data_IF_288778780292
#
_entry.id   IF_288778780292
#
_cell.length_a   1.000
_cell.length_b   1.000
_cell.length_c   1.000
_cell.angle_alpha   90.00
_cell.angle_beta   90.00
_cell.angle_gamma   90.00
#
_symmetry.space_group_name_H-M   'P 1'
#
loop_
_entity.id
_entity.type
_entity.pdbx_description
1 polymer ?
#
# COMPACT_ATOMS: atom_id res chain seq x y z
N UNK A 1 16.00 -12.00 -2.10
CA UNK A 1 16.99 -11.23 -0.58
C UNK A 1 15.60 -10.64 0.22
N UNK A 2 15.32 -11.31 1.23
CA UNK A 2 14.61 -10.29 2.24
C UNK A 2 14.97 -9.03 2.96
N UNK A 3 14.22 -8.47 3.48
CA UNK A 3 13.82 -7.18 4.67
C UNK A 3 13.31 -7.60 5.52
N UNK A 4 12.39 -8.22 5.62
CA UNK A 4 11.58 -9.20 6.23
C UNK A 4 10.91 -10.58 5.97
N UNK A 5 11.11 -11.22 6.65
CA UNK A 5 10.33 -12.35 6.17
C UNK A 5 9.85 -12.89 7.12
N UNK A 6 8.28 -13.60 7.52
CA UNK A 6 7.79 -14.53 8.97
C UNK A 6 7.15 -15.25 8.40
N UNK A 7 7.25 -16.59 9.39
CA UNK A 7 7.17 -18.13 9.37
C UNK A 7 6.06 -18.11 9.82
N UNK A 8 4.38 -18.97 9.22
CA UNK A 8 3.54 -18.88 10.41
C UNK A 8 3.15 -17.98 11.20
N UNK A 9 3.34 -16.85 11.40
CA UNK A 9 3.42 -15.57 12.31
C UNK A 9 1.85 -15.51 12.86
N UNK A 10 1.56 -16.15 13.96
CA UNK A 10 -0.02 -15.92 14.39
C UNK A 10 0.35 -15.49 15.57
N UNK A 11 -0.83 -14.78 15.39
CA UNK A 11 -1.23 -13.33 17.35
C UNK A 11 -3.08 -13.56 17.51
N UNK A 12 -3.22 -13.34 18.74
CA UNK A 12 -4.16 -13.40 19.51
C UNK A 12 -3.99 -12.36 20.53
N UNK A 13 -5.12 -11.80 20.78
CA UNK A 13 -5.59 -10.61 22.07
C UNK A 13 -6.30 -11.66 23.13
N UNK A 14 -7.36 -12.29 23.18
CA UNK A 14 -7.63 -13.69 23.89
C UNK A 14 -7.60 -14.91 23.32
N UNK A 15 -8.18 -16.12 24.11
CA UNK A 15 -8.24 -17.12 23.89
C UNK A 15 -9.83 -17.43 22.45
N UNK A 16 -10.22 -16.23 22.62
CA UNK A 16 -11.48 -16.27 21.31
C UNK A 16 -11.32 -15.37 19.99
N UNK A 17 -9.98 -14.73 20.17
CA UNK A 17 -9.81 -13.93 19.18
C UNK A 17 -8.42 -13.60 18.68
N UNK A 18 -8.64 -14.76 17.34
CA UNK A 18 -7.37 -14.41 16.61
C UNK A 18 -7.35 -13.50 15.48
N UNK A 19 -6.47 -13.10 15.49
CA UNK A 19 -6.16 -11.49 14.76
C UNK A 19 -5.34 -11.77 13.16
N UNK A 20 -4.21 -12.63 14.20
CA UNK A 20 -3.52 -12.89 12.60
C UNK A 20 -3.25 -14.74 12.64
N UNK A 21 -3.16 -15.12 11.55
CA UNK A 21 -2.79 -16.50 11.16
C UNK A 21 -2.22 -17.35 10.33
N UNK A 22 -1.64 -17.54 10.94
CA UNK A 22 -0.03 -18.39 9.83
C UNK A 22 0.43 -17.10 8.81
N UNK A 23 0.73 -16.24 9.18
CA UNK A 23 1.42 -14.95 7.80
C UNK A 23 2.55 -15.52 7.63
N UNK A 24 2.89 -15.47 6.17
CA UNK A 24 4.15 -15.90 6.06
C UNK A 24 4.87 -14.75 4.77
N UNK A 25 4.94 -13.70 5.84
CA UNK A 25 5.40 -12.25 4.90
C UNK A 25 6.82 -12.23 4.53
N UNK A 26 6.58 -11.50 2.66
CA UNK A 26 8.00 -11.65 2.31
C UNK A 26 8.44 -10.42 1.78
N UNK A 27 9.26 -9.23 2.35
CA UNK A 27 9.33 -8.18 1.71
C UNK A 27 10.80 -7.98 1.17
N UNK A 28 10.75 -8.01 -0.02
CA UNK A 28 12.39 -8.16 -0.64
C UNK A 28 12.85 -6.79 -0.30
N UNK A 29 14.20 -6.83 -0.45
CA UNK A 29 15.31 -5.45 -0.73
C UNK A 29 15.26 -4.35 -1.25
N UNK A 30 14.79 -3.44 -0.95
CA UNK A 30 15.46 -2.12 -1.70
C UNK A 30 13.84 -1.80 -2.54
N UNK A 31 12.86 -2.36 -1.94
CA UNK A 31 11.30 -2.05 -2.39
C UNK A 31 10.52 -0.71 -1.63
N UNK A 32 9.37 -0.57 -2.82
CA UNK A 32 8.11 0.09 -1.71
C UNK A 32 7.37 -1.16 -1.53
N UNK A 33 6.76 -1.92 -0.31
CA UNK A 33 5.95 -2.81 -0.45
C UNK A 33 4.74 -2.54 0.59
N UNK A 34 3.94 -2.08 -0.17
CA UNK A 34 2.35 -1.99 0.16
C UNK A 34 1.59 -3.39 1.07
N UNK A 35 1.15 -3.28 2.03
CA UNK A 35 0.40 -3.66 2.66
C UNK A 35 -0.77 -3.65 2.93
N UNK A 36 -1.46 -4.44 2.19
CA UNK A 36 -3.32 -4.13 2.22
C UNK A 36 -4.01 -4.86 2.63
N UNK A 37 -5.08 -3.92 2.71
CA UNK A 37 -6.05 -4.77 3.54
C UNK A 37 -7.50 -3.58 4.19
N UNK A 38 -8.50 -4.17 4.79
CA UNK A 38 -9.58 -3.68 5.20
C UNK A 38 -9.73 -2.81 6.63
N UNK A 39 -10.16 -2.33 7.06
CA UNK A 39 -9.73 -2.44 8.83
C UNK A 39 -9.84 -3.19 9.22
N UNK A 40 -9.94 -3.37 10.46
CA UNK A 40 -9.47 -4.55 11.22
C UNK A 40 -8.72 -6.42 10.92
N UNK A 41 -8.45 -6.12 9.42
CA UNK A 41 -7.79 -7.37 8.58
C UNK A 41 -6.48 -7.61 9.46
N UNK A 42 -5.92 -7.12 10.09
CA UNK A 42 -4.21 -7.16 11.59
C UNK A 42 -2.87 -6.38 10.48
N UNK A 43 -3.42 -5.54 9.72
CA UNK A 43 -1.87 -4.72 9.59
C UNK A 43 -1.04 -4.34 10.87
N UNK A 44 -2.22 -3.54 11.25
CA UNK A 44 -1.40 -2.95 12.43
C UNK A 44 -0.57 -3.92 13.21
N UNK A 45 -1.69 -4.79 13.56
CA UNK A 45 -1.25 -5.92 14.57
C UNK A 45 0.17 -6.47 14.27
N UNK A 46 0.16 -6.81 12.80
CA UNK A 46 1.36 -6.92 12.17
C UNK A 46 2.58 -6.32 12.48
N UNK A 47 2.22 -4.99 11.89
CA UNK A 47 3.37 -4.06 11.81
C UNK A 47 4.32 -3.66 13.39
N UNK A 48 3.26 -4.03 14.63
CA UNK A 48 3.57 -3.88 16.19
C UNK A 48 4.11 -5.23 16.72
N UNK A 49 4.41 -6.57 15.72
CA UNK A 49 5.21 -7.59 15.78
C UNK A 49 6.45 -7.50 15.41
N UNK A 50 6.23 -6.70 14.05
CA UNK A 50 8.08 -6.83 13.48
C UNK A 50 8.59 -5.51 14.28
N UNK A 51 7.87 -4.63 14.49
CA UNK A 51 8.92 -3.87 15.45
C UNK A 51 8.95 -4.29 17.03
N UNK A 52 8.75 -5.45 17.50
CA UNK A 52 8.02 -6.16 19.03
C UNK A 52 7.39 -5.44 19.94
N UNK A 53 6.57 -4.19 19.57
CA UNK A 53 5.69 -3.67 20.27
C UNK A 53 4.60 -4.95 21.00
N UNK A 54 4.45 -5.78 20.45
CA UNK A 54 4.02 -7.27 20.87
C UNK A 54 4.83 -8.24 20.88
N UNK A 55 4.49 -9.01 22.15
CA UNK A 55 5.37 -10.32 21.97
C UNK A 55 5.20 -11.49 20.92
N UNK A 56 5.93 -11.89 19.99
CA UNK A 56 5.31 -13.19 18.84
C UNK A 56 4.51 -13.95 19.85
N UNK A 57 3.75 -14.79 19.44
CA UNK A 57 3.29 -15.82 20.43
C UNK A 57 3.15 -17.46 19.76
N UNK A 58 3.70 -17.59 18.20
CA UNK A 58 3.62 -18.31 17.35
C UNK A 58 4.13 -17.95 16.32
N UNK A 59 5.14 -18.79 15.48
CA UNK A 59 5.61 -18.51 13.80
C UNK A 59 7.15 -17.95 14.29
N UNK A 60 7.81 -17.07 13.47
CA UNK A 60 9.31 -16.31 13.26
C UNK A 60 9.53 -15.71 12.66
N UNK A 61 10.01 -14.05 13.01
CA UNK A 61 10.12 -13.18 12.26
C UNK A 61 11.35 -12.97 12.07
N UNK A 62 12.06 -12.58 10.93
CA UNK A 62 13.42 -12.20 10.36
C UNK A 62 13.46 -11.39 9.96
N UNK A 63 14.92 -10.33 10.28
CA UNK A 63 14.72 -9.29 9.57
C UNK A 63 16.00 -8.99 9.09
N UNK A 64 16.66 -8.60 7.65
CA UNK A 64 17.77 -8.60 7.39
C UNK A 64 18.37 -9.97 7.74
N UNK A 65 17.97 -10.66 6.96
CA UNK A 65 17.98 -12.19 7.30
C UNK A 65 18.16 -12.68 9.06
N UNK A 66 18.60 -11.85 10.00
CA UNK A 66 18.53 -12.30 11.33
C UNK A 66 17.25 -12.36 12.10
N UNK A 67 17.28 -13.35 13.14
CA UNK A 67 16.16 -14.16 13.85
C UNK A 67 15.65 -12.81 14.60
N UNK A 68 14.68 -12.54 14.91
CA UNK A 68 14.02 -11.21 15.88
C UNK A 68 14.64 -11.36 17.12
N UNK A 69 14.28 -12.96 17.92
CA UNK A 69 14.59 -13.07 19.16
C UNK A 69 15.76 -12.83 19.74
N UNK A 70 16.86 -13.05 18.58
CA UNK A 70 17.77 -13.12 19.14
C UNK A 70 18.85 -11.73 18.59
N UNK A 71 18.54 -11.19 17.84
CA UNK A 71 18.92 -9.74 17.29
C UNK A 71 18.05 -8.65 17.63
N UNK A 72 17.41 -8.56 17.87
CA UNK A 72 16.36 -7.52 18.30
C UNK A 72 17.27 -6.24 18.53
N UNK A 73 17.65 -5.98 19.68
CA UNK A 73 18.50 -4.30 19.11
C UNK A 73 19.24 -4.17 17.77
N UNK A 74 20.04 -4.63 17.61
CA UNK A 74 20.69 -4.78 16.06
C UNK A 74 20.11 -4.53 14.96
N UNK A 75 18.52 -5.52 14.92
CA UNK A 75 17.34 -5.29 14.04
C UNK A 75 16.95 -3.75 13.72
N UNK A 76 16.28 -3.03 15.02
CA UNK A 76 15.70 -2.12 15.72
C UNK A 76 16.71 -0.92 15.45
N UNK A 77 17.73 -0.85 15.46
CA UNK A 77 19.21 0.24 15.35
C UNK A 77 18.85 0.57 13.45
N UNK A 78 18.69 -0.46 12.82
CA UNK A 78 18.73 -0.08 11.48
C UNK A 78 17.19 0.22 10.91
N UNK A 79 16.22 0.28 12.11
CA UNK A 79 14.21 0.62 11.27
C UNK A 79 13.94 1.72 11.77
N UNK A 80 13.75 2.36 11.19
CA UNK A 80 12.74 3.87 10.95
C UNK A 80 11.16 3.39 10.90
N UNK A 81 10.72 3.75 12.16
CA UNK A 81 9.28 3.42 12.02
C UNK A 81 8.25 4.66 12.39
N UNK A 82 6.92 4.55 11.72
CA UNK A 82 5.88 5.73 12.31
C UNK A 82 4.79 4.11 12.41
N UNK A 83 4.54 4.03 13.73
CA UNK A 83 3.02 3.48 13.93
C UNK A 83 1.89 4.03 14.64
N UNK A 84 1.14 4.04 14.28
CA UNK A 84 -0.26 5.15 14.65
C UNK A 84 -0.14 6.78 14.42
N UNK A 85 0.25 7.23 15.74
CA UNK A 85 0.57 8.81 15.38
C UNK A 85 1.79 9.37 15.59
N UNK A 86 1.99 10.26 14.81
CA UNK A 86 3.42 10.71 15.08
C UNK A 86 3.56 11.24 16.19
N UNK A 87 4.73 10.46 17.38
CA UNK A 87 4.86 10.91 18.55
C UNK A 87 5.89 12.20 18.28
N UNK A 88 5.59 13.13 18.22
CA UNK A 88 6.16 14.37 18.27
C UNK A 88 6.05 15.43 19.40
N UNK A 89 6.58 16.38 20.02
CA UNK A 89 6.37 17.07 21.28
C UNK A 89 5.54 18.40 20.48
N UNK A 90 4.61 18.59 20.70
CA UNK A 90 4.08 20.00 20.23
C UNK A 90 4.40 21.09 20.50
N UNK A 91 4.87 21.41 21.84
CA UNK A 91 5.33 22.34 22.53
C UNK A 91 7.20 22.94 21.45
N UNK A 92 7.17 21.97 21.33
CA UNK A 92 8.86 22.40 20.41
C UNK A 92 8.45 22.19 18.77
N UNK A 93 9.64 23.31 18.25
CA UNK A 93 9.71 23.72 16.84
C UNK A 93 10.63 21.96 16.44
N UNK A 94 10.42 21.91 15.19
CA UNK A 94 10.63 20.53 14.06
C UNK A 94 12.76 20.43 14.61
N UNK A 95 13.10 21.47 14.68
CA UNK A 95 14.67 21.56 15.24
C UNK A 95 14.49 20.88 16.73
N UNK A 96 13.63 21.48 17.44
CA UNK A 96 14.24 20.93 18.69
C UNK A 96 13.73 19.49 19.23
N UNK A 97 12.79 19.06 18.19
CA UNK A 97 12.45 18.10 18.21
C UNK A 97 13.36 16.64 17.62
N UNK A 98 14.16 16.98 16.73
CA UNK A 98 14.86 16.60 16.40
C UNK A 98 16.15 16.14 17.13
N UNK A 99 16.30 17.26 17.77
CA UNK A 99 17.49 17.46 18.62
C UNK A 99 17.24 16.38 20.14
N UNK A 100 16.36 16.04 19.97
CA UNK A 100 15.82 15.13 21.33
C UNK A 100 16.19 13.74 21.11
N UNK A 101 15.64 13.23 19.57
CA UNK A 101 16.30 12.38 19.14
C UNK A 101 17.62 11.82 19.07
N UNK A 102 18.06 12.90 18.28
CA UNK A 102 19.32 12.79 18.16
C UNK A 102 20.41 12.77 18.66
N UNK A 103 20.21 13.15 20.32
CA UNK A 103 20.73 13.00 21.61
C UNK A 103 20.44 11.07 21.73
N UNK A 104 19.45 10.69 21.72
CA UNK A 104 19.22 9.28 21.73
C UNK A 104 19.43 8.51 20.79
N UNK A 105 20.10 8.81 19.60
CA UNK A 105 20.62 7.70 18.48
C UNK A 105 21.79 7.99 18.54
N UNK A 106 22.29 9.43 19.26
CA UNK A 106 23.78 9.30 19.06
C UNK A 106 24.54 10.23 17.57
N UNK A 107 23.45 10.47 17.04
CA UNK A 107 23.97 10.78 15.70
C UNK A 107 24.34 12.25 15.35
N UNK A 108 25.48 12.61 14.20
CA UNK A 108 26.07 14.34 14.06
C UNK A 108 24.60 15.01 13.95
N UNK A 109 25.39 16.27 14.90
CA UNK A 109 24.27 16.95 14.52
C UNK A 109 24.08 17.63 13.41
N UNK A 110 24.53 17.37 11.88
CA UNK A 110 24.28 18.06 10.53
C UNK A 110 23.42 17.03 10.19
N UNK A 111 23.25 15.71 10.61
CA UNK A 111 22.11 14.76 10.33
C UNK A 111 21.04 15.73 10.32
N UNK A 112 20.47 16.35 11.32
CA UNK A 112 19.36 17.45 11.80
C UNK A 112 18.80 18.15 10.28
N UNK A 113 19.85 19.34 9.86
CA UNK A 113 19.63 19.54 9.01
C UNK A 113 19.15 18.87 7.57
N UNK A 114 19.84 17.79 6.94
CA UNK A 114 19.74 16.78 6.19
C UNK A 114 18.08 16.05 5.94
N UNK A 115 17.65 15.93 7.18
CA UNK A 115 16.68 15.20 7.71
C UNK A 115 15.38 16.35 7.43
N UNK A 116 16.07 17.52 7.97
CA UNK A 116 14.50 18.49 7.90
C UNK A 116 14.38 19.15 6.11
N UNK A 117 15.46 18.79 5.04
CA UNK A 117 15.62 19.64 4.29
C UNK A 117 14.90 18.28 3.42
N UNK A 118 15.27 16.87 3.57
CA UNK A 118 14.66 15.77 2.74
C UNK A 118 13.10 15.43 3.32
N UNK A 119 12.22 16.08 4.06
CA UNK A 119 11.13 16.51 4.33
C UNK A 119 10.58 17.42 3.95
N UNK A 120 10.92 18.24 3.40
CA UNK A 120 10.57 19.80 3.12
C UNK A 120 10.15 20.56 4.49
N UNK A 121 10.85 20.19 5.59
CA UNK A 121 10.21 21.14 6.66
C UNK A 121 11.57 22.52 6.96
N UNK A 122 12.43 22.13 6.34
CA UNK A 122 13.59 23.44 6.54
C UNK A 122 12.91 24.72 6.92
N UNK A 123 12.15 25.16 5.89
CA UNK A 123 11.68 26.63 6.37
C UNK A 123 10.74 26.94 7.51
N UNK A 124 10.46 25.80 8.07
CA UNK A 124 9.54 26.31 9.29
C UNK A 124 9.92 27.02 10.39
N UNK A 125 11.38 27.22 11.08
CA UNK A 125 12.25 28.23 11.77
C UNK A 125 11.68 27.93 13.26
N UNK A 126 10.92 28.80 13.83
CA UNK A 126 10.59 28.64 15.04
C UNK A 126 9.41 28.30 15.29
N UNK A 127 8.15 28.18 14.14
CA UNK A 127 6.90 27.85 14.30
C UNK A 127 6.87 26.27 15.11
N UNK A 128 6.04 26.35 16.19
CA UNK A 128 5.88 24.95 17.45
C UNK A 128 5.28 23.88 16.28
N UNK A 129 5.54 22.87 16.64
CA UNK A 129 5.17 21.24 15.64
C UNK A 129 3.81 21.14 16.25
N UNK A 130 2.94 21.63 17.19
CA UNK A 130 1.18 21.94 17.65
C UNK A 130 0.50 22.63 16.68
N UNK A 131 0.99 23.97 15.99
CA UNK A 131 0.49 24.28 15.37
C UNK A 131 1.12 23.92 13.21
N UNK A 132 1.39 23.08 13.47
CA UNK A 132 1.64 22.05 11.79
C UNK A 132 0.20 21.62 11.46
N UNK A 133 0.02 21.37 10.03
CA UNK A 133 -0.78 20.61 9.29
C UNK A 133 -0.53 19.25 9.56
N UNK A 134 -1.28 18.22 9.51
CA UNK A 134 -0.89 16.92 9.93
C UNK A 134 0.03 16.53 8.82
N UNK A 135 -0.10 16.86 7.33
CA UNK A 135 1.18 16.29 6.66
C UNK A 135 2.58 16.95 7.24
N UNK A 136 2.87 17.74 7.70
CA UNK A 136 3.61 18.45 8.33
C UNK A 136 4.40 17.67 9.31
N UNK A 137 3.30 17.38 10.30
CA UNK A 137 3.26 16.50 11.91
C UNK A 137 3.71 14.98 11.26
N UNK A 138 3.89 14.74 10.16
CA UNK A 138 4.21 13.30 9.74
C UNK A 138 4.90 13.03 8.75
N UNK A 139 5.88 13.87 8.43
CA UNK A 139 6.72 14.25 7.98
C UNK A 139 8.07 14.89 8.82
N UNK A 140 7.34 15.20 9.78
CA UNK A 140 8.54 14.93 10.72
C UNK A 140 8.49 14.08 11.54
N UNK A 141 7.55 13.12 11.86
CA UNK A 141 7.72 11.99 12.32
C UNK A 141 8.88 11.14 11.68
N UNK A 142 8.75 10.98 10.30
CA UNK A 142 9.27 10.18 9.42
C UNK A 142 10.58 11.13 9.23
N UNK A 143 11.04 12.28 9.61
CA UNK A 143 12.33 12.63 9.71
C UNK A 143 13.20 12.35 11.14
N UNK A 144 12.00 12.10 11.94
CA UNK A 144 12.98 11.66 13.11
C UNK A 144 13.20 9.87 13.40
N UNK A 145 12.32 9.05 12.07
CA UNK A 145 12.55 7.97 11.99
C UNK A 145 13.98 8.00 10.83
N UNK A 146 14.37 9.00 10.30
CA UNK A 146 15.82 8.43 8.94
C UNK A 146 16.80 9.35 9.51
N UNK A 147 16.79 9.78 10.96
CA UNK A 147 18.11 10.44 11.78
C UNK A 147 19.28 9.50 12.56
N UNK A 148 18.91 7.91 12.51
CA UNK A 148 19.87 6.73 12.32
C UNK A 148 20.09 6.07 11.00
N UNK A 149 19.83 7.02 10.16
CA UNK A 149 19.99 6.58 8.88
C UNK A 149 19.44 4.75 8.34
N UNK A 150 18.18 4.51 9.23
CA UNK A 150 17.80 2.94 8.86
C UNK A 150 17.60 3.01 7.20
N UNK A 151 18.27 1.12 7.20
CA UNK A 151 17.86 0.35 6.47
C UNK A 151 16.04 -0.37 6.08
N UNK A 152 15.51 0.20 6.61
CA UNK A 152 14.11 -0.27 6.83
C UNK A 152 13.29 0.93 7.02
N UNK A 153 12.49 1.20 6.24
CA UNK A 153 10.97 1.83 7.29
C UNK A 153 9.59 1.13 7.39
N UNK A 154 9.31 1.43 8.43
CA UNK A 154 7.81 0.84 8.23
C UNK A 154 7.22 1.77 8.80
N UNK A 155 5.77 1.96 7.73
CA UNK A 155 4.78 3.32 7.96
C UNK A 155 3.67 2.42 8.24
N UNK A 156 2.77 3.15 8.66
CA UNK A 156 1.37 2.50 9.76
C UNK A 156 0.63 3.57 9.21
N UNK A 157 -0.14 3.65 8.00
CA UNK A 157 -1.33 4.76 7.20
C UNK A 157 -0.48 6.06 6.62
N UNK A 158 0.39 6.16 6.91
CA UNK A 158 0.74 7.17 6.65
C UNK A 158 0.41 8.76 5.95
N UNK A 159 -0.35 8.12 4.83
CA UNK A 159 -1.54 8.86 4.12
C UNK A 159 -2.50 9.70 4.85
N UNK A 160 -3.20 8.66 5.97
CA UNK A 160 -4.54 8.83 6.49
C UNK A 160 -4.53 9.56 6.74
N UNK A 161 -5.86 10.52 6.64
CA UNK A 161 -6.31 12.28 6.79
C UNK A 161 -5.24 13.20 6.01
N UNK A 162 -4.66 12.99 5.18
CA UNK A 162 -3.96 13.90 4.48
C UNK A 162 -4.78 14.62 3.06
N UNK A 163 -4.63 15.84 2.69
CA UNK A 163 -5.35 16.00 1.78
C UNK A 163 -4.70 15.92 0.23
N UNK A 164 -4.90 16.09 -0.73
CA UNK A 164 -4.36 15.89 -1.99
C UNK A 164 -3.32 15.96 -2.08
N UNK A 165 -2.76 16.72 -1.71
CA UNK A 165 -1.50 18.05 -2.39
C UNK A 165 -0.77 17.21 -1.09
N UNK A 166 -1.29 16.99 0.40
CA UNK A 166 -0.22 16.17 1.21
C UNK A 166 0.08 14.36 1.00
N UNK A 167 -0.97 13.71 0.00
CA UNK A 167 -0.66 12.79 -0.38
C UNK A 167 0.59 12.69 -1.25
N UNK A 168 0.47 13.66 -2.55
CA UNK A 168 1.48 13.74 -3.29
C UNK A 168 2.75 14.06 -2.87
N UNK A 169 3.15 15.02 -2.10
CA UNK A 169 4.08 14.87 -1.34
C UNK A 169 4.55 13.85 -1.01
N UNK A 170 3.98 13.31 0.33
CA UNK A 170 4.36 12.09 0.81
C UNK A 170 4.70 10.90 0.28
N UNK A 171 3.99 10.50 -1.34
CA UNK A 171 4.54 9.42 -2.37
C UNK A 171 5.73 10.21 -2.74
N UNK A 172 5.89 11.00 -2.91
CA UNK A 172 7.09 11.46 -4.04
C UNK A 172 7.88 11.37 -2.97
N UNK A 173 8.22 12.02 -1.63
CA UNK A 173 9.03 11.42 -0.30
C UNK A 173 9.54 10.42 -0.47
N UNK A 174 8.57 9.33 -0.20
CA UNK A 174 9.04 7.88 -0.40
C UNK A 174 9.55 7.58 -1.33
N UNK A 175 9.32 7.77 -2.74
CA UNK A 175 9.99 7.33 -3.78
C UNK A 175 10.87 7.81 -3.82
N UNK A 176 11.13 9.35 -3.26
CA UNK A 176 12.72 9.76 -3.23
C UNK A 176 13.56 9.21 -2.25
N UNK A 177 13.00 8.47 -1.23
CA UNK A 177 13.70 7.71 -0.29
C UNK A 177 14.08 6.76 -0.65
N UNK A 178 13.38 5.42 -1.21
CA UNK A 178 13.48 4.37 -1.65
C UNK A 178 14.57 4.47 -3.10
N UNK A 179 14.35 5.51 -4.14
CA UNK A 179 15.35 5.72 -5.43
C UNK A 179 17.11 5.98 -5.15
N UNK A 180 16.95 7.12 -4.07
CA UNK A 180 18.33 7.81 -3.62
C UNK A 180 19.26 7.06 -2.69
N UNK A 181 18.40 6.63 -1.84
CA UNK A 181 19.09 6.37 -0.54
C UNK A 181 19.25 4.76 -0.52
N UNK A 182 17.88 3.89 -1.11
CA UNK A 182 17.59 2.22 -0.93
C UNK A 182 17.14 1.74 -0.33
N UNK A 183 16.64 2.57 0.65
CA UNK A 183 15.82 1.99 1.92
C UNK A 183 14.48 1.30 1.16
N UNK A 184 14.57 0.69 2.01
CA UNK A 184 13.11 -0.86 1.67
C UNK A 184 12.19 0.03 2.96
N UNK A 185 11.00 0.15 2.10
CA UNK A 185 9.64 0.94 3.11
C UNK A 185 8.66 -0.40 2.67
N UNK A 186 8.02 -0.60 4.29
CA UNK A 186 6.81 -1.18 4.39
C UNK A 186 5.74 -0.15 4.37
N UNK A 187 4.55 -0.20 3.72
CA UNK A 187 3.46 1.07 3.87
C UNK A 187 2.33 0.29 4.07
N UNK A 188 1.70 0.17 5.21
CA UNK A 188 -0.08 -0.22 5.51
C UNK A 188 -0.61 0.77 4.94
N UNK A 189 -1.80 0.21 4.03
CA UNK A 189 -3.08 1.08 3.50
C UNK A 189 -4.18 0.27 3.64
N UNK A 190 -5.42 1.23 3.55
CA UNK A 190 -6.61 0.67 3.28
C UNK A 190 -7.17 1.44 1.99
N UNK A 191 -6.60 2.10 1.40
CA UNK A 191 -6.75 2.96 0.55
C UNK A 191 -6.00 2.31 -0.95
N UNK A 192 -6.46 1.57 -2.11
CA UNK A 192 -5.81 0.86 -2.64
C UNK A 192 -4.87 1.81 -4.08
N UNK A 193 -5.97 2.97 -4.39
CA UNK A 193 -5.69 3.99 -5.32
C UNK A 193 -4.31 4.49 -5.35
N UNK A 194 -4.43 4.66 -3.84
CA UNK A 194 -3.12 5.80 -3.30
C UNK A 194 -1.50 4.89 -3.34
N UNK A 195 -1.72 3.64 -2.90
CA UNK A 195 -0.84 2.80 -2.76
C UNK A 195 -0.32 2.43 -4.08
N UNK A 196 -1.49 2.02 -5.46
CA UNK A 196 -1.11 1.79 -6.65
C UNK A 196 0.40 2.45 -7.49
N UNK A 197 0.03 3.61 -7.05
CA UNK A 197 1.25 4.65 -7.36
C UNK A 197 2.27 4.66 -6.83
N UNK A 198 2.69 4.08 -5.65
CA UNK A 198 3.87 4.18 -5.03
C UNK A 198 4.52 3.18 -4.63
N UNK A 199 4.07 1.70 -4.81
CA UNK A 199 4.54 0.49 -4.16
C UNK A 199 4.96 -0.36 -5.70
N UNK A 200 6.17 -1.16 -5.54
CA UNK A 200 6.57 -2.32 -6.34
C UNK A 200 5.97 -3.34 -6.00
N UNK A 201 5.92 -3.72 -5.15
CA UNK A 201 5.49 -5.09 -4.52
C UNK A 201 4.44 -4.59 -3.19
N UNK A 202 3.60 -5.56 -3.12
CA UNK A 202 1.97 -5.58 -2.51
C UNK A 202 1.90 -6.96 -1.75
N UNK A 203 1.70 -7.25 -0.46
CA UNK A 203 0.98 -8.22 0.14
C UNK A 203 -0.90 -7.70 0.89
N UNK A 204 -1.41 -8.49 0.39
CA UNK A 204 -2.98 -7.97 0.67
C UNK A 204 -2.98 -9.26 1.52
N UNK A 205 -3.73 -8.37 2.81
CA UNK A 205 -4.63 -9.21 4.46
C UNK A 205 -5.99 -9.40 4.44
N UNK A 206 -6.69 -10.11 4.82
CA UNK A 206 -7.88 -10.13 5.26
C UNK A 206 -8.27 -11.42 6.24
N UNK A 207 -9.03 -10.65 7.08
CA UNK A 207 -9.62 -11.89 8.26
C UNK A 207 -8.02 -12.17 9.35
N UNK A 208 -7.29 -11.44 8.73
CA UNK A 208 -6.00 -11.99 9.61
C UNK A 208 -4.63 -13.11 8.91
N UNK A 209 -5.06 -13.40 7.38
CA UNK A 209 -4.67 -14.01 6.69
C UNK A 209 -4.02 -13.43 5.93
N UNK A 210 -2.89 -13.72 5.29
CA UNK A 210 -2.19 -12.98 3.73
C UNK A 210 -2.78 -13.85 2.64
N UNK A 211 -3.92 -13.20 1.98
CA UNK A 211 -4.39 -14.01 0.24
C UNK A 211 -3.35 -13.51 -0.71
N UNK A 212 -2.71 -12.49 -0.72
CA UNK A 212 -1.64 -12.87 -1.80
C UNK A 212 -0.60 -12.00 -1.16
N UNK A 213 0.65 -12.26 -2.24
CA UNK A 213 1.63 -10.96 -1.97
C UNK A 213 2.52 -11.48 -2.90
N UNK A 214 3.56 -10.39 -3.97
CA UNK A 214 3.85 -10.49 -5.15
C UNK A 214 4.40 -9.50 -5.68
N UNK A 215 5.13 -8.92 -6.75
CA UNK A 215 5.29 -7.70 -7.30
C UNK A 215 3.84 -7.14 -7.80
N UNK A 216 3.29 -6.00 -7.65
CA UNK A 216 2.07 -5.12 -8.14
C UNK A 216 2.32 -5.66 -9.89
N UNK A 217 3.01 -5.81 -10.75
CA UNK A 217 2.82 -6.36 -12.28
C UNK A 217 2.30 -7.67 -12.41
N UNK A 218 2.96 -8.66 -11.66
CA UNK A 218 2.57 -10.04 -11.75
C UNK A 218 1.00 -10.21 -11.26
N UNK A 219 0.78 -9.26 -10.30
CA UNK A 219 -0.92 -9.27 -10.17
C UNK A 219 -1.43 -8.95 -10.59
N UNK A 220 -1.19 -7.30 -11.51
CA UNK A 220 -2.08 -7.14 -12.73
C UNK A 220 -1.94 -7.73 -14.04
N UNK A 221 -0.84 -8.64 -13.77
CA UNK A 221 -0.40 -9.47 -15.44
C UNK A 221 -1.44 -10.91 -15.19
N UNK A 222 -1.55 -11.85 -13.48
CA UNK A 222 -1.81 -12.68 -13.57
C UNK A 222 -3.73 -12.85 -13.29
N UNK A 223 -4.41 -11.53 -13.24
CA UNK A 223 -5.42 -11.73 -13.05
C UNK A 223 -5.88 -10.99 -14.15
N UNK A 224 -6.11 -11.79 -15.38
CA UNK A 224 -6.36 -12.27 -16.59
C UNK A 224 -8.38 -12.13 -16.31
N UNK A 225 -8.94 -11.53 -15.45
CA UNK A 225 -9.96 -10.65 -15.89
C UNK A 225 -9.75 -9.39 -16.52
N UNK A 226 -9.27 -9.72 -17.63
CA UNK A 226 -9.10 -8.78 -18.71
C UNK A 226 -9.92 -6.98 -18.75
N UNK A 227 -9.28 -5.99 -19.20
CA UNK A 227 -9.63 -4.97 -19.30
C UNK A 227 -11.01 -5.24 -20.16
N UNK A 228 -12.26 -5.12 -19.82
CA UNK A 228 -13.31 -5.75 -20.23
C UNK A 228 -14.14 -4.14 -20.31
N UNK A 229 -14.54 -3.92 -21.63
CA UNK A 229 -15.78 -3.97 -22.50
C UNK A 229 -17.19 -3.28 -21.33
N UNK A 230 -17.48 -2.31 -20.94
CA UNK A 230 -18.95 -2.14 -20.29
C UNK A 230 -20.05 -1.79 -21.86
N UNK A 231 -20.67 -2.54 -22.15
CA UNK A 231 -21.98 -1.64 -23.43
C UNK A 231 -23.24 -1.65 -22.45
N UNK A 232 -23.67 -0.66 -23.18
CA UNK A 232 -25.51 -0.35 -22.70
C UNK A 232 -26.20 -0.22 -23.93
N UNK A 233 -26.97 -0.67 -24.25
CA UNK A 233 -28.07 -0.64 -25.21
C UNK A 233 -29.47 -0.89 -24.63
N UNK A 234 -30.00 -0.36 -26.11
CA UNK A 234 -31.41 -0.35 -26.41
C UNK A 234 -32.02 -1.87 -25.94
N UNK A 235 -31.33 -2.35 -26.06
CA UNK A 235 -31.82 -4.38 -26.66
C UNK A 235 -30.48 -5.56 -26.39
N UNK A 236 -30.31 -5.10 -24.56
CA UNK A 236 -28.81 -5.85 -24.10
C UNK A 236 -28.68 -7.34 -24.75
N UNK A 237 -29.90 -7.66 -24.34
CA UNK A 237 -30.21 -9.52 -24.66
C UNK A 237 -29.65 -9.49 -26.23
N UNK A 238 -30.78 -9.03 -26.82
CA UNK A 238 -30.03 -9.06 -28.78
C UNK A 238 -28.44 -9.10 -28.75
N UNK A 239 -27.99 -7.97 -28.67
CA UNK A 239 -26.98 -7.76 -28.95
C UNK A 239 -25.90 -8.15 -27.89
N UNK A 240 -26.16 -8.65 -27.07
CA UNK A 240 -25.50 -10.05 -25.99
C UNK A 240 -25.42 -11.15 -27.65
N UNK A 241 -26.54 -11.66 -27.73
CA UNK A 241 -26.59 -12.95 -28.98
C UNK A 241 -25.89 -12.80 -29.99
N UNK A 242 -25.82 -11.05 -30.44
CA UNK A 242 -24.47 -11.04 -31.92
C UNK A 242 -23.63 -11.15 -31.35
N UNK A 243 -22.82 -10.67 -30.57
CA UNK A 243 -21.98 -10.14 -30.05
C UNK A 243 -21.10 -11.59 -29.53
N UNK A 244 -21.91 -11.86 -28.68
CA UNK A 244 -21.28 -14.32 -28.23
C UNK A 244 -20.88 -14.74 -29.68
N UNK A 245 -21.49 -14.46 -30.65
CA UNK A 245 -21.07 -15.30 -31.95
C UNK A 245 -19.53 -15.51 -31.64
N UNK A 246 -19.27 -14.14 -31.82
CA UNK A 246 -17.66 -14.25 -32.04
C UNK A 246 -16.96 -13.90 -31.09
N UNK A 247 -17.09 -13.48 -29.08
CA UNK A 247 -17.11 -13.60 -28.82
C UNK A 247 -17.84 -13.80 -27.35
N UNK A 248 -17.64 -15.69 -27.32
CA UNK A 248 -18.66 -16.55 -26.64
C UNK A 248 -18.58 -16.09 -25.07
N UNK A 249 -17.23 -15.88 -24.23
CA UNK A 249 -17.08 -15.31 -22.95
C UNK A 249 -17.83 -13.90 -22.54
N UNK A 250 -18.63 -13.42 -23.65
CA UNK A 250 -19.50 -12.42 -23.01
C UNK A 250 -21.06 -12.58 -22.32
N UNK A 251 -21.05 -11.63 -21.41
CA UNK A 251 -22.34 -11.89 -20.59
C UNK A 251 -22.51 -10.55 -20.06
N UNK A 252 -24.20 -10.65 -19.56
CA UNK A 252 -25.00 -9.22 -19.30
C UNK A 252 -24.41 -9.95 -17.58
N UNK A 253 -23.97 -8.20 -17.00
CA UNK A 253 -24.30 -8.02 -15.64
C UNK A 253 -24.65 -6.28 -15.15
N UNK A 254 -25.33 -6.42 -14.55
CA UNK A 254 -26.22 -5.44 -13.61
C UNK A 254 -26.89 -5.02 -14.64
N UNK A 255 -27.12 -5.48 -15.65
CA UNK A 255 -28.30 -5.23 -16.89
C UNK A 255 -27.27 -4.37 -18.16
N UNK A 256 -25.98 -4.75 -18.07
CA UNK A 256 -25.35 -4.15 -19.26
C UNK A 256 -24.25 -5.28 -19.95
N UNK A 257 -23.95 -5.41 -20.87
CA UNK A 257 -23.41 -6.10 -21.71
C UNK A 257 -21.31 -5.90 -21.04
N UNK A 258 -21.09 -6.97 -20.24
CA UNK A 258 -19.37 -7.06 -20.06
C UNK A 258 -18.59 -7.85 -21.51
N UNK A 259 -17.86 -7.31 -22.33
CA UNK A 259 -17.63 -8.15 -23.25
C UNK A 259 -15.77 -8.11 -23.04
N UNK A 260 -15.31 -9.47 -22.73
CA UNK A 260 -13.53 -9.55 -21.99
C UNK A 260 -13.17 -8.82 -23.05
N UNK A 261 -11.80 -8.62 -22.82
CA UNK A 261 -10.73 -7.87 -23.89
C UNK A 261 -11.06 -7.89 -24.83
N UNK A 262 -11.10 -6.93 -25.37
CA UNK A 262 -10.69 -7.28 -27.19
C UNK A 262 -9.96 -5.54 -27.54
N UNK A 263 -9.31 -5.56 -28.61
CA UNK A 263 -8.60 -4.56 -29.22
C UNK A 263 -9.27 -3.29 -30.30
N UNK A 264 -8.39 -2.17 -29.98
CA UNK A 264 -9.88 -1.05 -30.78
C UNK A 264 -10.45 -1.70 -31.88
N UNK A 265 -10.06 -2.23 -32.47
CA UNK A 265 -10.16 -2.65 -33.90
C UNK A 265 -11.62 -3.35 -33.92
N UNK A 266 -12.00 -4.46 -33.18
CA UNK A 266 -13.19 -5.44 -32.75
C UNK A 266 -14.12 -4.84 -31.92
N UNK A 267 -13.40 -3.68 -31.13
CA UNK A 267 -14.88 -2.19 -30.29
C UNK A 267 -15.53 -1.97 -31.52
N UNK A 268 -14.71 -1.17 -32.32
CA UNK A 268 -15.60 -0.92 -33.94
C UNK A 268 -16.00 -1.68 -34.75
N UNK A 269 -15.73 -2.77 -34.89
CA UNK A 269 -16.41 -3.39 -35.79
C UNK A 269 -17.79 -4.14 -34.90
N UNK A 270 -17.78 -4.36 -33.45
CA UNK A 270 -18.77 -4.51 -33.21
C UNK A 270 -20.02 -3.47 -33.16
N UNK A 271 -19.51 -2.10 -32.80
CA UNK A 271 -20.23 -0.75 -32.86
C UNK A 271 -20.84 -0.81 -34.32
N UNK A 272 -20.12 -0.89 -35.30
CA UNK A 272 -21.00 -1.27 -36.28
C UNK A 272 -21.70 -1.96 -37.20
N UNK A 273 -21.65 -3.34 -36.13
CA UNK A 273 -22.63 -4.66 -36.39
C UNK A 273 -23.71 -4.34 -35.71
N UNK A 274 -23.82 -4.38 -34.50
CA UNK A 274 -24.68 -3.30 -33.84
C UNK A 274 -25.59 -2.31 -34.35
N UNK A 275 -25.45 -1.24 -34.88
CA UNK A 275 -25.74 -0.08 -35.13
C UNK A 275 -26.76 -0.59 -36.39
N UNK A 276 -25.70 -1.31 -37.21
CA UNK A 276 -26.18 -1.94 -38.61
C UNK A 276 -27.25 -3.26 -38.58
N UNK A 277 -27.94 -3.14 -37.43
CA UNK A 277 -28.97 -4.26 -36.69
C UNK A 277 -29.92 -3.45 -36.29
N UNK A 278 -29.64 -2.27 -36.37
CA UNK A 278 -30.61 -1.06 -35.59
C UNK A 278 -30.35 -1.00 -33.89
N UNK A 279 -29.49 -2.00 -33.14
CA UNK A 279 -29.72 -1.65 -31.74
C UNK A 279 -28.58 -0.07 -32.06
N UNK A 280 -29.25 0.63 -30.43
CA UNK A 280 -28.82 1.69 -30.26
C UNK A 280 -27.74 1.64 -28.78
N UNK A 281 -26.55 2.05 -29.18
CA UNK A 281 -25.23 1.96 -27.85
C UNK A 281 -25.45 3.38 -27.05
N UNK A 282 -25.70 3.81 -25.99
CA UNK A 282 -26.09 4.30 -24.89
C UNK A 282 -24.29 4.74 -24.53
N UNK A 283 -23.49 3.49 -23.96
CA UNK A 283 -22.54 3.37 -23.48
C UNK A 283 -21.59 2.77 -23.91
N UNK A 284 -20.25 2.95 -24.23
CA UNK A 284 -19.22 1.93 -24.59
C UNK A 284 -17.82 2.58 -23.57
N UNK A 285 -18.12 1.73 -22.60
CA UNK A 285 -16.98 2.13 -21.31
C UNK A 285 -15.77 1.15 -20.99
N UNK A 286 -14.51 1.14 -21.44
CA UNK A 286 -13.54 0.31 -21.23
C UNK A 286 -13.03 0.49 -19.90
N UNK A 287 -13.12 -0.14 -18.94
CA UNK A 287 -12.90 -0.76 -17.62
C UNK A 287 -11.31 -1.48 -17.80
N UNK A 288 -10.63 -0.36 -17.50
CA UNK A 288 -9.03 -1.08 -16.90
C UNK A 288 -9.78 -1.39 -15.32
N UNK A 289 -9.04 -2.90 -15.04
CA UNK A 289 -8.95 -3.21 -14.15
C UNK A 289 -8.48 -2.49 -12.82
N UNK A 290 -8.30 -2.10 -12.02
CA UNK A 290 -7.43 -1.23 -10.85
C UNK A 290 -7.48 -2.37 -9.68
N UNK A 291 -6.52 -2.22 -8.67
CA UNK A 291 -6.06 -3.03 -7.60
C UNK A 291 -7.07 -2.91 -6.84
N UNK A 292 -8.49 -1.92 -6.52
CA UNK A 292 -9.16 -2.14 -5.89
C UNK A 292 -10.60 -3.12 -6.45
N UNK A 293 -10.62 -3.63 -7.57
CA UNK A 293 -11.34 -4.57 -8.26
C UNK A 293 -10.88 -5.77 -8.36
N UNK A 294 -9.59 -5.65 -8.45
CA UNK A 294 -9.28 -7.13 -8.06
C UNK A 294 -8.81 -7.24 -6.46
N UNK A 295 -8.62 -6.26 -5.57
CA UNK A 295 -9.29 -6.61 -4.25
C UNK A 295 -10.20 -7.35 -4.07
N UNK A 296 -11.05 -6.39 -4.24
CA UNK A 296 -12.67 -6.58 -3.81
C UNK A 296 -13.44 -8.27 -4.77
N UNK A 297 -12.42 -8.72 -5.80
CA UNK A 297 -12.89 -10.24 -5.92
C UNK A 297 -12.00 -11.16 -5.43
N UNK A 298 -10.79 -10.99 -4.79
CA UNK A 298 -9.40 -12.18 -4.08
C UNK A 298 -10.67 -11.97 -2.83
N UNK A 299 -11.72 -11.11 -1.97
CA UNK A 299 -12.47 -11.06 -1.23
C UNK A 299 -13.51 -11.70 -0.70
N UNK A 300 -14.38 -11.44 -2.12
CA UNK A 300 -15.42 -11.98 -2.28
C UNK A 300 -15.35 -13.71 -2.85
N UNK A 301 -14.68 -14.25 -3.22
CA UNK A 301 -13.98 -15.27 -3.49
C UNK A 301 -13.67 -16.55 -2.67
N UNK A 302 -13.50 -15.96 -0.87
CA UNK A 302 -13.04 -16.53 -0.20
C UNK A 302 -14.01 -16.59 0.57
#
# INVERSE_FOLDING_TARGET
MYSIETKALSYHFSTQENVLNNICLQVPVGCIYGFLGPNGAGKTTTLRLLMGLLKNQQGSIKIFNKHYAQHRIEILQNIGSLIESPSIYTHLTAIENLKVWQKLYQCPAARIKQVLQLVGLSGTGNKKAGKFSLGMKQRLAIAVALLHEPKLLILDEPTNGLDPNGILEMRSLLQQLNAEFGITILISSHILSEIEKLVTHIGIIHKGELIMQGTLKDLMDKQYLSDCIIMDTNANEKALALIAKNIPETQIRLNKIVIPFIIKTQVAAINSLLVGEGIEIYEITPTKQDLENIFMHLINNK
#
